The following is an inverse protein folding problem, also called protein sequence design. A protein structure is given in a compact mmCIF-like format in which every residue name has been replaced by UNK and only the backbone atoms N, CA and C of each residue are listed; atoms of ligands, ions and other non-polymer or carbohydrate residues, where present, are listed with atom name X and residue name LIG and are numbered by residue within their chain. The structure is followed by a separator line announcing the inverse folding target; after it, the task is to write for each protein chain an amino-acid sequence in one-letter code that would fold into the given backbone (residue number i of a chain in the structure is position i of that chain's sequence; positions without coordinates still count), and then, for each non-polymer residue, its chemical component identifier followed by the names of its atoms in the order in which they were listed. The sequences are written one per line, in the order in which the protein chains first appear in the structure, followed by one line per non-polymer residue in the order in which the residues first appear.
data_IF_761701234969
#
_entry.id   IF_761701234969
#
_cell.length_a   1.000
_cell.length_b   1.000
_cell.length_c   1.000
_cell.angle_alpha   90.00
_cell.angle_beta   90.00
_cell.angle_gamma   90.00
#
_symmetry.space_group_name_H-M   'P 1'
#
loop_
_entity.id
_entity.type
_entity.pdbx_description
1 polymer ?
#
# COMPACT_ATOMS: atom_id res chain seq x y z
N UNK A 1 20.92 -5.01 15.33
CA UNK A 1 20.36 -5.50 16.11
C UNK A 1 19.26 -5.18 17.12
N UNK A 2 18.27 -5.37 16.88
CA UNK A 2 17.27 -5.15 17.21
C UNK A 2 16.92 -6.23 18.52
N UNK A 3 17.09 -6.05 19.86
CA UNK A 3 16.97 -6.79 21.16
C UNK A 3 15.64 -6.91 20.98
N UNK A 4 15.00 -7.59 20.76
CA UNK A 4 13.95 -8.55 21.18
C UNK A 4 12.95 -7.69 22.26
N UNK A 5 11.25 -7.85 21.51
CA UNK A 5 10.54 -7.52 22.29
C UNK A 5 9.70 -8.61 23.11
N UNK A 6 10.43 -8.38 24.40
CA UNK A 6 10.18 -9.33 25.45
C UNK A 6 9.18 -8.18 26.44
N UNK A 7 8.42 -7.57 26.43
CA UNK A 7 7.98 -6.80 27.26
C UNK A 7 6.45 -5.96 26.82
N UNK A 8 5.49 -7.26 26.68
CA UNK A 8 3.99 -6.82 26.41
C UNK A 8 3.39 -6.55 27.57
N UNK A 9 2.07 -5.75 27.78
CA UNK A 9 1.05 -5.26 28.93
C UNK A 9 0.04 -5.30 27.95
N UNK A 10 -0.65 -6.30 28.46
CA UNK A 10 -2.84 -6.04 28.19
C UNK A 10 -3.15 -5.34 29.64
N UNK A 11 -3.75 -3.96 29.07
CA UNK A 11 -4.62 -3.28 30.09
C UNK A 11 -5.76 -3.11 29.46
N UNK A 12 -7.29 -3.07 30.14
CA UNK A 12 -8.21 -2.34 29.74
C UNK A 12 -7.92 -1.31 29.82
N UNK A 13 -9.54 -1.24 28.43
CA UNK A 13 -9.31 0.24 27.61
C UNK A 13 -9.82 1.52 29.81
N UNK A 14 -10.87 0.55 30.42
CA UNK A 14 -11.29 1.18 31.40
C UNK A 14 -10.38 1.66 32.51
N UNK A 15 -9.34 1.03 32.74
CA UNK A 15 -8.21 1.45 33.56
C UNK A 15 -7.49 2.05 33.10
N UNK A 16 -7.22 2.29 31.66
CA UNK A 16 -6.15 3.10 31.25
C UNK A 16 -7.10 5.13 31.53
N UNK A 17 -8.38 4.78 31.13
CA UNK A 17 -9.58 6.09 31.20
C UNK A 17 -9.38 6.42 32.84
N UNK A 18 -8.91 5.51 33.61
CA UNK A 18 -9.65 5.86 35.04
C UNK A 18 -7.63 6.39 35.47
N UNK A 19 -6.96 6.01 34.77
CA UNK A 19 -5.61 6.76 35.04
C UNK A 19 -5.72 8.21 34.91
N UNK A 20 -6.02 8.40 33.66
CA UNK A 20 -6.00 9.63 32.74
C UNK A 20 -7.41 10.62 33.57
N UNK A 21 -8.24 9.94 34.14
CA UNK A 21 -9.54 10.89 34.90
C UNK A 21 -8.74 11.19 36.19
N UNK A 22 -7.97 10.24 36.55
CA UNK A 22 -7.52 10.72 37.96
C UNK A 22 -6.85 12.07 37.76
N UNK A 23 -5.89 12.12 37.15
CA UNK A 23 -5.02 13.41 36.87
C UNK A 23 -6.14 14.47 36.05
N UNK A 24 -7.12 14.46 36.14
CA UNK A 24 -7.72 15.44 35.20
C UNK A 24 -9.66 15.08 34.96
N UNK A 25 -10.46 15.96 35.56
CA UNK A 25 -11.20 16.23 35.47
C UNK A 25 -12.42 16.32 34.25
N UNK A 26 -12.30 14.46 33.56
CA UNK A 26 -13.27 14.14 32.26
C UNK A 26 -14.08 13.07 33.26
N UNK A 27 -15.31 12.97 33.12
CA UNK A 27 -16.51 11.92 33.08
C UNK A 27 -16.48 11.18 31.94
N UNK A 28 -15.47 10.01 31.22
CA UNK A 28 -15.32 9.36 30.11
C UNK A 28 -15.60 7.72 30.49
N UNK A 29 -16.28 7.42 31.56
CA UNK A 29 -16.95 6.50 31.89
C UNK A 29 -17.86 5.55 31.18
N UNK A 30 -18.73 6.15 30.79
CA UNK A 30 -20.10 6.08 30.07
C UNK A 30 -20.37 5.35 28.58
N UNK A 31 -19.08 6.10 27.78
CA UNK A 31 -19.31 6.81 26.20
C UNK A 31 -17.94 5.06 25.58
N UNK A 32 -17.58 4.61 26.25
CA UNK A 32 -16.51 4.07 25.62
C UNK A 32 -16.56 2.28 26.21
N UNK A 33 -16.30 1.35 25.14
CA UNK A 33 -16.98 0.23 25.36
C UNK A 33 -15.62 -0.79 26.04
N UNK A 34 -15.76 -1.42 27.06
CA UNK A 34 -14.57 -1.96 27.48
C UNK A 34 -13.74 -2.96 26.50
N UNK A 35 -12.35 -2.55 25.79
CA UNK A 35 -11.50 -3.49 25.45
C UNK A 35 -10.38 -3.53 25.58
N UNK A 36 -9.56 -4.69 25.46
CA UNK A 36 -8.06 -5.40 25.66
C UNK A 36 -7.26 -4.39 25.26
N UNK A 37 -6.47 -3.69 25.30
CA UNK A 37 -5.33 -2.65 24.91
C UNK A 37 -3.93 -3.67 25.09
N UNK A 38 -3.41 -4.10 24.11
CA UNK A 38 -2.02 -4.71 23.79
C UNK A 38 -0.85 -3.42 23.69
N UNK A 39 -0.28 -3.28 24.78
CA UNK A 39 0.88 -2.25 24.66
C UNK A 39 2.50 -2.66 24.84
N UNK A 40 3.46 -2.46 24.40
CA UNK A 40 4.84 -2.51 24.62
C UNK A 40 5.69 -1.06 24.23
N UNK A 41 6.60 -1.34 25.00
CA UNK A 41 7.52 -0.30 25.15
C UNK A 41 8.81 -0.49 24.38
N UNK A 42 9.38 0.47 23.66
CA UNK A 42 10.71 0.24 23.04
C UNK A 42 11.58 1.26 23.33
N UNK A 43 12.78 0.90 23.76
CA UNK A 43 13.91 1.75 24.25
C UNK A 43 15.00 2.18 22.52
N UNK A 44 14.38 3.70 22.03
CA UNK A 44 15.39 3.91 21.04
C UNK A 44 16.63 4.38 21.79
N UNK A 45 17.83 3.59 21.63
CA UNK A 45 19.52 4.59 21.73
C UNK A 45 19.69 5.13 20.51
N UNK A 46 19.78 6.20 20.41
CA UNK A 46 20.05 7.16 19.37
C UNK A 46 21.63 7.52 19.35
N UNK A 47 22.45 6.88 18.78
CA UNK A 47 23.49 7.16 18.92
C UNK A 47 23.70 8.60 18.17
N UNK A 48 24.22 9.36 18.97
CA UNK A 48 24.77 10.51 18.00
C UNK A 48 25.70 10.66 17.86
N UNK A 49 25.68 10.69 16.46
CA UNK A 49 27.26 10.93 15.27
C UNK A 49 27.43 12.41 15.40
N UNK A 50 28.47 13.04 16.31
CA UNK A 50 28.64 13.88 15.82
C UNK A 50 29.16 14.47 14.68
N UNK A 51 28.14 15.07 14.05
CA UNK A 51 28.41 15.66 12.92
C UNK A 51 29.21 17.24 12.68
N UNK A 52 30.16 17.74 13.54
CA UNK A 52 30.67 18.79 13.45
C UNK A 52 29.86 19.67 12.48
N UNK A 53 29.81 21.08 12.16
CA UNK A 53 29.34 22.24 11.62
C UNK A 53 28.41 21.75 10.53
N UNK A 54 27.24 21.99 11.03
CA UNK A 54 26.12 22.21 10.17
C UNK A 54 26.14 23.45 9.04
N UNK A 55 26.66 23.44 7.70
CA UNK A 55 26.77 24.06 6.79
C UNK A 55 25.28 24.48 6.22
N UNK A 56 24.99 25.03 5.90
CA UNK A 56 23.06 25.00 5.30
C UNK A 56 22.79 23.62 3.99
N UNK A 57 22.66 22.55 4.52
CA UNK A 57 22.35 21.49 3.37
C UNK A 57 20.75 22.11 2.57
N UNK A 58 21.24 22.54 1.31
CA UNK A 58 20.51 22.72 0.01
C UNK A 58 20.76 21.50 -0.84
N UNK A 59 20.67 20.26 0.00
CA UNK A 59 20.85 19.24 -0.76
C UNK A 59 19.41 18.38 -1.09
N UNK A 60 19.48 18.68 -2.32
CA UNK A 60 18.19 18.10 -3.24
C UNK A 60 18.68 16.89 -3.53
N UNK A 61 18.00 15.48 -2.89
CA UNK A 61 18.54 14.16 -3.33
C UNK A 61 18.59 14.27 -4.82
N UNK A 62 19.70 14.42 -5.54
CA UNK A 62 19.87 13.44 -6.87
C UNK A 62 20.19 12.33 -7.16
N UNK A 63 19.58 11.51 -8.25
CA UNK A 63 19.91 10.83 -8.76
C UNK A 63 20.29 10.47 -10.15
N UNK A 64 21.42 10.29 -10.59
CA UNK A 64 21.61 9.87 -11.63
C UNK A 64 21.07 8.70 -12.00
N UNK A 65 20.91 9.11 -13.37
CA UNK A 65 19.54 7.88 -14.64
C UNK A 65 20.30 7.89 -15.61
N UNK A 66 20.94 6.62 -15.98
CA UNK A 66 21.39 6.49 -16.87
C UNK A 66 20.83 5.85 -18.07
N UNK A 67 20.93 6.51 -19.31
CA UNK A 67 19.92 6.11 -20.96
C UNK A 67 20.53 4.75 -21.01
N UNK A 68 19.05 3.53 -20.80
CA UNK A 68 19.48 2.15 -20.99
C UNK A 68 18.54 1.87 -22.34
N UNK A 69 18.22 2.81 -23.15
CA UNK A 69 17.13 2.32 -24.22
C UNK A 69 18.03 2.31 -24.99
N UNK A 70 19.38 3.32 -24.98
CA UNK A 70 20.59 3.66 -26.63
C UNK A 70 21.48 2.91 -25.81
N UNK A 71 22.00 1.54 -25.47
CA UNK A 71 23.15 1.24 -25.26
C UNK A 71 23.72 0.90 -25.91
N UNK A 72 25.47 1.21 -26.45
CA UNK A 72 26.12 1.37 -27.38
C UNK A 72 26.33 -0.26 -27.05
N UNK A 73 26.44 -1.05 -28.56
CA UNK A 73 26.98 -2.61 -28.38
C UNK A 73 28.42 -2.52 -27.83
N UNK A 74 29.43 -1.57 -27.60
CA UNK A 74 30.53 -1.69 -27.71
C UNK A 74 31.21 -1.16 -26.02
N UNK A 75 29.52 -0.64 -25.27
CA UNK A 75 29.56 0.04 -24.15
C UNK A 75 30.26 -0.57 -22.95
N UNK A 76 30.77 -2.10 -23.10
CA UNK A 76 31.84 -2.79 -22.18
C UNK A 76 32.66 -3.81 -22.10
N UNK A 77 33.15 -3.21 -23.96
CA UNK A 77 34.62 -3.89 -24.51
C UNK A 77 35.29 -2.68 -23.95
N UNK A 78 35.84 -2.27 -23.25
CA UNK A 78 36.66 -1.48 -22.65
C UNK A 78 38.25 -2.72 -22.30
N UNK A 79 39.05 -2.89 -22.81
CA UNK A 79 40.30 -3.87 -22.17
C UNK A 79 40.48 -3.45 -20.33
N UNK A 80 39.92 -2.61 -20.19
CA UNK A 80 40.00 -2.17 -18.45
C UNK A 80 38.99 -3.46 -17.97
N UNK A 81 38.05 -2.92 -17.98
CA UNK A 81 36.95 -3.75 -17.78
C UNK A 81 36.70 -5.31 -18.27
N UNK A 82 37.31 -5.79 -18.83
CA UNK A 82 37.36 -6.85 -19.63
C UNK A 82 38.43 -7.55 -18.71
N UNK A 83 39.61 -6.68 -18.35
CA UNK A 83 40.65 -7.69 -17.45
C UNK A 83 39.87 -7.18 -15.88
N UNK A 84 39.34 -6.83 -15.77
CA UNK A 84 38.37 -6.63 -14.44
C UNK A 84 37.60 -7.41 -13.85
N UNK A 85 37.12 -8.19 -14.80
CA UNK A 85 35.80 -9.29 -15.08
C UNK A 85 36.55 -10.54 -15.17
N UNK A 86 37.57 -10.51 -16.14
CA UNK A 86 38.83 -11.98 -16.19
C UNK A 86 38.94 -12.09 -14.76
N UNK A 87 39.59 -11.64 -13.81
CA UNK A 87 40.37 -11.20 -13.00
C UNK A 87 38.97 -11.64 -11.54
N UNK A 88 37.65 -10.77 -11.56
CA UNK A 88 36.69 -11.70 -10.70
C UNK A 88 36.16 -13.19 -11.23
N UNK A 89 36.49 -13.03 -11.97
CA UNK A 89 36.25 -15.01 -12.63
C UNK A 89 37.09 -15.99 -12.22
N UNK A 90 38.19 -15.53 -12.13
CA UNK A 90 39.39 -16.34 -11.75
C UNK A 90 39.22 -16.14 -10.26
N UNK A 91 38.91 -15.73 -9.62
CA UNK A 91 38.71 -15.42 -7.76
C UNK A 91 37.82 -16.10 -7.72
N UNK A 92 36.36 -16.07 -8.85
CA UNK A 92 35.62 -17.12 -8.04
C UNK A 92 35.83 -18.72 -8.43
N UNK A 93 36.66 -18.75 -9.76
CA UNK A 93 37.14 -20.44 -10.36
C UNK A 93 37.73 -20.87 -8.81
N UNK A 94 39.01 -20.07 -7.76
CA UNK A 94 39.35 -20.55 -6.66
C UNK A 94 38.92 -21.32 -5.85
N UNK A 95 38.94 -22.99 -5.68
CA UNK A 95 38.11 -23.92 -5.14
C UNK A 95 38.07 -23.97 -3.74
N UNK A 96 37.59 -22.75 -2.82
CA UNK A 96 37.73 -22.46 -1.40
C UNK A 96 37.27 -21.25 -1.49
N UNK A 97 36.03 -20.33 -1.90
CA UNK A 97 35.45 -19.38 -1.86
C UNK A 97 34.18 -19.45 -0.65
N UNK A 98 34.27 -18.51 0.29
CA UNK A 98 33.63 -18.37 1.28
C UNK A 98 32.79 -17.59 0.99
N UNK A 99 31.27 -17.42 1.42
CA UNK A 99 29.65 -16.36 1.30
C UNK A 99 30.71 -15.36 1.14
N UNK A 100 31.12 -14.48 1.76
CA UNK A 100 31.63 -13.30 2.26
C UNK A 100 32.82 -12.68 1.01
N UNK A 101 33.80 -13.77 0.63
CA UNK A 101 34.58 -13.54 -0.69
C UNK A 101 33.19 -13.56 -2.15
N UNK A 102 32.03 -13.79 -2.21
CA UNK A 102 31.25 -13.63 -2.91
C UNK A 102 30.55 -12.62 -3.32
N UNK A 103 29.87 -12.35 -2.02
CA UNK A 103 29.55 -10.72 -1.54
C UNK A 103 30.70 -9.57 -1.95
N UNK A 104 32.21 -9.61 -1.48
CA UNK A 104 32.78 -8.83 -2.25
C UNK A 104 32.99 -8.74 -3.72
N UNK A 105 33.16 -9.99 -4.34
CA UNK A 105 33.57 -10.12 -5.83
C UNK A 105 32.57 -9.33 -6.51
N UNK A 106 30.59 -9.59 -5.58
CA UNK A 106 29.84 -9.09 -6.51
C UNK A 106 29.57 -7.58 -6.36
N UNK A 107 30.10 -7.31 -5.41
CA UNK A 107 30.66 -5.80 -5.02
C UNK A 107 31.74 -5.11 -6.22
N UNK A 108 32.50 -5.89 -6.11
CA UNK A 108 33.62 -5.72 -6.89
C UNK A 108 32.80 -5.08 -8.96
N UNK A 109 32.59 -6.26 -8.96
CA UNK A 109 31.70 -6.38 -10.24
C UNK A 109 30.73 -5.50 -10.61
N UNK A 110 29.49 -5.15 -9.63
CA UNK A 110 28.91 -4.03 -9.77
C UNK A 110 29.72 -2.98 -9.83
N UNK A 111 31.02 -2.50 -9.17
CA UNK A 111 31.81 -1.09 -9.39
C UNK A 111 32.35 -0.93 -10.81
N UNK A 112 32.85 -2.00 -11.18
CA UNK A 112 33.39 -2.35 -12.92
C UNK A 112 31.93 -1.58 -13.56
N UNK A 113 30.57 -2.35 -13.41
CA UNK A 113 29.90 -2.28 -14.78
C UNK A 113 29.18 -0.40 -13.96
N UNK A 114 29.07 0.02 -12.88
CA UNK A 114 28.81 1.36 -12.62
C UNK A 114 29.90 2.43 -13.01
N UNK A 115 31.21 1.96 -13.37
CA UNK A 115 31.93 2.39 -13.69
C UNK A 115 32.47 2.89 -15.52
N UNK A 116 31.89 2.09 -15.97
CA UNK A 116 31.93 1.90 -17.40
C UNK A 116 30.98 2.46 -17.68
N UNK A 117 29.38 2.09 -17.25
CA UNK A 117 28.24 2.87 -17.21
C UNK A 117 28.04 4.47 -16.78
N UNK A 118 29.04 5.20 -15.87
CA UNK A 118 29.40 6.22 -15.80
C UNK A 118 30.17 6.84 -16.96
N UNK A 119 31.11 6.15 -17.62
CA UNK A 119 32.10 6.85 -19.09
C UNK A 119 31.46 6.77 -19.79
N UNK A 120 30.75 5.89 -20.34
CA UNK A 120 29.95 6.04 -21.49
C UNK A 120 28.85 5.53 -22.12
N UNK A 121 28.07 5.72 -21.05
CA UNK A 121 25.98 6.37 -21.13
C UNK A 121 26.23 7.39 -20.67
N UNK A 122 25.21 7.88 -21.56
CA UNK A 122 24.53 9.56 -21.80
C UNK A 122 23.53 9.42 -20.23
N UNK A 123 23.92 10.13 -19.14
CA UNK A 123 23.72 10.23 -17.77
C UNK A 123 22.56 11.45 -17.80
N UNK A 124 21.54 11.62 -16.76
CA UNK A 124 20.85 12.91 -16.42
C UNK A 124 20.81 12.50 -15.01
N UNK A 125 21.27 13.80 -14.58
CA UNK A 125 20.52 13.98 -13.22
C UNK A 125 19.81 14.27 -13.27
N UNK A 126 18.62 13.54 -12.52
CA UNK A 126 17.35 14.30 -11.42
C UNK A 126 17.25 14.38 -10.85
N UNK A 127 16.78 15.64 -10.07
CA UNK A 127 16.39 16.34 -9.04
C UNK A 127 14.92 15.64 -8.39
N UNK A 128 15.59 14.31 -7.29
CA UNK A 128 14.60 14.20 -7.02
C UNK A 128 13.61 15.08 -6.27
N UNK A 129 12.61 15.74 -6.79
CA UNK A 129 11.81 16.72 -6.39
C UNK A 129 11.10 15.52 -4.80
N UNK A 130 11.59 16.67 -4.06
CA UNK A 130 11.44 16.47 -2.28
C UNK A 130 9.84 16.67 -2.15
N UNK A 131 8.97 16.84 -2.87
CA UNK A 131 7.52 16.89 -3.30
C UNK A 131 6.48 15.78 -3.05
N UNK A 132 5.94 15.73 -1.86
CA UNK A 132 4.46 14.77 -1.63
C UNK A 132 4.62 13.73 -3.14
N UNK A 133 5.09 12.99 -3.31
CA UNK A 133 4.69 12.02 -4.69
C UNK A 133 3.48 11.72 -5.25
N UNK A 134 3.87 11.34 -6.33
CA UNK A 134 2.72 11.12 -7.35
C UNK A 134 2.06 10.00 -6.97
N UNK A 135 2.01 9.59 -5.77
CA UNK A 135 1.22 8.26 -5.60
C UNK A 135 0.11 8.75 -5.61
N UNK A 136 -1.00 9.86 -5.46
CA UNK A 136 -1.73 11.36 -5.38
C UNK A 136 -2.06 10.92 -6.57
N UNK A 137 -1.46 11.24 -7.62
CA UNK A 137 -2.02 11.54 -8.84
C UNK A 137 -1.89 10.32 -9.67
N UNK A 138 -3.01 9.53 -10.17
CA UNK A 138 -3.41 8.13 -10.48
C UNK A 138 -4.02 8.16 -12.12
N UNK A 139 -3.77 9.28 -13.02
CA UNK A 139 -4.17 9.43 -14.37
C UNK A 139 -4.15 8.17 -15.14
N UNK A 140 -3.63 7.24 -14.69
CA UNK A 140 -3.70 6.15 -16.09
C UNK A 140 -4.54 5.13 -14.83
N UNK A 141 -5.22 5.82 -13.71
CA UNK A 141 -6.92 4.46 -13.26
C UNK A 141 -7.79 5.33 -13.86
N UNK A 142 -8.98 4.24 -14.60
CA UNK A 142 -10.24 3.91 -15.14
C UNK A 142 -10.87 4.97 -14.46
N UNK A 143 -10.54 5.21 -13.28
CA UNK A 143 -12.04 6.18 -12.42
C UNK A 143 -11.40 7.84 -12.21
N UNK A 144 -10.19 8.01 -13.20
CA UNK A 144 -9.76 9.26 -12.82
C UNK A 144 -10.42 10.18 -14.02
N UNK A 145 -11.03 11.17 -14.01
CA UNK A 145 -11.55 11.96 -14.78
C UNK A 145 -10.72 12.85 -14.88
N UNK A 146 -11.27 14.08 -16.14
CA UNK A 146 -10.65 15.59 -15.95
C UNK A 146 -11.03 16.25 -15.03
N UNK A 147 -12.18 16.07 -14.37
CA UNK A 147 -12.21 16.81 -12.94
C UNK A 147 -11.28 17.04 -11.90
N UNK A 148 -11.25 15.34 -11.46
CA UNK A 148 -10.19 14.92 -10.89
C UNK A 148 -8.56 15.62 -11.34
N UNK A 149 -8.62 16.27 -12.24
CA UNK A 149 -7.06 16.36 -12.58
C UNK A 149 -7.04 17.97 -12.52
N UNK A 150 -8.52 18.88 -12.81
CA UNK A 150 -8.73 19.80 -12.33
C UNK A 150 -8.45 20.29 -10.58
N UNK A 151 -8.90 19.50 -9.98
CA UNK A 151 -8.96 19.42 -8.42
C UNK A 151 -7.50 18.98 -7.96
N UNK A 152 -6.37 18.61 -8.74
CA UNK A 152 -5.13 17.84 -8.31
C UNK A 152 -4.29 19.20 -8.62
N UNK A 153 -4.84 20.21 -9.76
CA UNK A 153 -4.05 21.47 -10.35
C UNK A 153 -4.35 22.20 -9.38
N UNK A 154 -5.37 22.63 -8.71
CA UNK A 154 -5.19 23.28 -7.75
C UNK A 154 -4.73 23.09 -6.82
N UNK A 155 -4.88 21.69 -6.05
CA UNK A 155 -4.19 21.29 -4.90
C UNK A 155 -2.82 21.79 -5.08
N UNK A 156 -1.69 21.60 -6.34
CA UNK A 156 -0.72 21.92 -6.70
C UNK A 156 -0.31 23.29 -6.35
N UNK A 157 -1.67 24.11 -7.16
CA UNK A 157 -1.06 25.63 -7.08
C UNK A 157 -1.42 26.32 -5.78
N UNK A 158 -2.25 25.72 -5.07
CA UNK A 158 -2.23 25.87 -3.49
C UNK A 158 -0.81 25.67 -2.58
N UNK A 159 -0.47 24.69 -2.90
CA UNK A 159 0.44 24.11 -2.10
C UNK A 159 1.66 24.67 -2.73
N UNK A 160 1.68 24.96 -4.21
CA UNK A 160 3.00 26.16 -4.24
C UNK A 160 2.83 27.61 -3.85
N UNK A 161 1.79 28.19 -3.76
CA UNK A 161 1.92 29.65 -2.89
C UNK A 161 2.53 29.83 -1.42
N UNK A 162 1.53 28.17 -0.59
CA UNK A 162 2.12 28.30 0.67
C UNK A 162 3.29 28.10 0.84
N UNK A 163 4.30 27.55 0.01
CA UNK A 163 5.80 26.65 0.61
C UNK A 163 6.24 28.59 -0.12
N UNK A 164 5.95 29.23 -0.86
CA UNK A 164 6.69 30.38 -1.45
C UNK A 164 6.66 31.22 -0.44
N UNK A 165 5.29 31.36 0.17
CA UNK A 165 5.39 32.21 1.24
C UNK A 165 6.11 32.48 2.50
N UNK A 166 6.69 33.77 2.39
CA UNK A 166 7.75 33.72 3.52
C UNK A 166 6.95 34.48 5.00
N UNK A 167 5.97 35.07 4.80
CA UNK A 167 5.21 36.43 5.35
C UNK A 167 4.51 34.99 6.51
N UNK A 168 4.74 34.76 7.68
CA UNK A 168 3.79 33.95 8.63
C UNK A 168 2.32 33.84 9.16
N UNK A 169 1.93 35.26 9.06
CA UNK A 169 0.60 35.28 9.31
C UNK A 169 -0.06 34.71 7.86
N UNK A 170 -0.10 35.15 6.81
CA UNK A 170 -0.25 34.61 5.18
C UNK A 170 -0.10 33.51 5.40
N UNK A 171 1.29 32.77 5.81
CA UNK A 171 1.39 31.54 5.34
C UNK A 171 0.51 30.35 6.17
N UNK A 172 -0.23 30.77 7.12
CA UNK A 172 -0.94 30.13 8.25
C UNK A 172 -2.39 29.76 7.30
N UNK A 173 -2.91 31.36 6.51
CA UNK A 173 -3.62 31.18 5.70
C UNK A 173 -3.97 30.24 4.40
N UNK A 174 -2.05 30.35 3.46
CA UNK A 174 -2.00 29.71 2.41
C UNK A 174 -2.11 27.92 2.88
N UNK A 175 -1.86 27.99 4.44
CA UNK A 175 -2.19 26.17 4.47
C UNK A 175 -3.45 25.91 4.65
N UNK A 176 -4.29 27.03 5.48
CA UNK A 176 -5.70 26.82 5.48
C UNK A 176 -6.75 26.45 4.13
N UNK A 177 -6.24 27.00 3.03
CA UNK A 177 -7.01 27.41 1.71
C UNK A 177 -5.87 26.01 0.80
N UNK A 178 -4.94 25.29 0.94
CA UNK A 178 -4.01 24.36 0.47
C UNK A 178 -4.87 23.03 1.11
N UNK A 179 -4.99 22.58 2.45
CA UNK A 179 -6.03 22.25 3.10
C UNK A 179 -7.25 21.44 2.90
N UNK A 180 -8.15 22.91 2.15
CA UNK A 180 -9.33 22.72 2.04
C UNK A 180 -9.56 22.06 0.30
N UNK A 181 -8.51 22.90 -0.34
CA UNK A 181 -8.22 22.10 -2.01
C UNK A 181 -8.07 20.82 -1.39
N UNK A 182 -6.61 20.43 -0.53
CA UNK A 182 -6.56 18.89 -0.98
C UNK A 182 -7.64 18.23 0.00
N UNK A 183 -9.16 18.36 0.70
CA UNK A 183 -10.01 17.73 1.42
C UNK A 183 -10.89 17.07 0.33
N UNK A 184 -10.84 18.71 -0.70
CA UNK A 184 -12.21 18.64 -1.68
C UNK A 184 -11.46 17.71 -2.88
N UNK A 185 -10.08 17.20 -2.98
CA UNK A 185 -9.86 17.05 -4.07
C UNK A 185 -9.51 15.03 -3.31
N UNK A 186 -9.74 14.88 -1.80
CA UNK A 186 -9.81 13.84 -1.81
C UNK A 186 -10.84 13.10 -1.52
N UNK A 187 -11.94 13.78 -1.39
CA UNK A 187 -13.76 13.59 -1.24
C UNK A 187 -13.83 13.09 -3.01
N UNK A 188 -13.60 13.92 -3.88
CA UNK A 188 -13.77 13.78 -5.52
C UNK A 188 -13.25 12.46 -5.85
N UNK A 189 -12.14 12.09 -5.39
CA UNK A 189 -11.10 10.58 -5.50
C UNK A 189 -12.16 9.89 -5.00
N UNK A 190 -12.36 9.56 -4.00
CA UNK A 190 -13.17 9.15 -3.08
C UNK A 190 -14.44 8.46 -4.05
N UNK A 191 -15.18 9.53 -4.39
CA UNK A 191 -16.43 9.78 -5.04
C UNK A 191 -16.14 9.03 -6.21
N UNK A 192 -15.63 8.97 -7.00
CA UNK A 192 -15.23 8.69 -8.30
C UNK A 192 -14.33 7.31 -8.68
N UNK A 193 -13.83 6.88 -7.29
CA UNK A 193 -13.58 5.30 -6.91
C UNK A 193 -14.57 4.88 -6.45
N UNK A 194 -15.64 5.08 -5.54
CA UNK A 194 -17.46 4.31 -5.23
C UNK A 194 -17.69 3.98 -6.48
N UNK A 195 -18.26 5.38 -7.24
CA UNK A 195 -19.15 5.39 -8.49
C UNK A 195 -18.47 4.09 -9.60
N UNK A 196 -17.16 3.91 -9.95
CA UNK A 196 -16.45 2.82 -10.69
C UNK A 196 -16.50 1.44 -10.04
N UNK A 197 -16.32 1.51 -8.99
CA UNK A 197 -16.47 -0.16 -8.17
C UNK A 197 -18.10 0.06 -8.17
N UNK A 198 -19.13 0.76 -7.97
CA UNK A 198 -20.73 0.09 -8.18
C UNK A 198 -20.76 -0.05 -9.53
N UNK A 199 -20.38 0.67 -10.60
CA UNK A 199 -20.62 0.44 -12.13
C UNK A 199 -20.01 -1.20 -12.53
N UNK A 200 -19.02 -1.12 -11.49
CA UNK A 200 -18.02 -2.89 -12.52
C UNK A 200 -19.09 -3.95 -11.39
N UNK A 201 -19.57 -3.76 -10.56
CA UNK A 201 -20.34 -4.69 -9.91
C UNK A 201 -21.96 -4.48 -10.54
N UNK A 202 -22.48 -3.82 -10.83
CA UNK A 202 -23.61 -3.86 -11.78
C UNK A 202 -23.18 -4.70 -12.73
N UNK A 203 -22.01 -4.03 -13.78
CA UNK A 203 -21.82 -4.50 -14.78
C UNK A 203 -21.31 -5.78 -14.54
N UNK A 204 -20.66 -7.01 -13.36
CA UNK A 204 -20.81 -7.87 -13.38
C UNK A 204 -21.92 -9.02 -12.97
N UNK A 205 -23.07 -8.34 -12.22
CA UNK A 205 -24.08 -8.54 -11.37
C UNK A 205 -25.18 -9.13 -12.48
N UNK A 206 -25.12 -8.32 -14.05
CA UNK A 206 -25.51 -8.35 -15.07
C UNK A 206 -25.00 -9.65 -16.37
N UNK A 207 -23.60 -9.65 -16.12
CA UNK A 207 -23.13 -10.77 -16.46
C UNK A 207 -23.36 -12.24 -15.67
N UNK A 208 -23.83 -12.38 -15.02
CA UNK A 208 -23.93 -13.56 -13.81
C UNK A 208 -24.67 -14.48 -15.03
N UNK A 209 -25.51 -14.54 -15.78
CA UNK A 209 -26.37 -15.36 -16.96
C UNK A 209 -25.27 -15.96 -17.87
N UNK A 210 -23.44 -15.26 -18.08
CA UNK A 210 -23.02 -16.21 -18.79
C UNK A 210 -21.74 -16.34 -18.21
N UNK A 211 -21.35 -17.54 -17.48
CA UNK A 211 -20.68 -17.89 -16.65
C UNK A 211 -19.26 -18.09 -16.65
N UNK A 212 -18.83 -17.59 -17.94
CA UNK A 212 -18.09 -17.85 -18.87
C UNK A 212 -17.31 -16.44 -19.10
N UNK A 213 -18.28 -15.45 -19.40
CA UNK A 213 -18.07 -13.70 -19.21
C UNK A 213 -17.77 -13.12 -17.95
N UNK A 214 -18.45 -13.69 -17.01
CA UNK A 214 -18.65 -13.50 -15.75
C UNK A 214 -17.15 -13.76 -14.75
N UNK A 215 -16.63 -14.97 -14.74
CA UNK A 215 -15.50 -15.68 -14.17
C UNK A 215 -14.25 -14.51 -14.80
N UNK A 216 -14.59 -14.20 -16.35
CA UNK A 216 -13.55 -13.83 -17.18
C UNK A 216 -13.30 -12.45 -16.54
N UNK A 217 -14.26 -11.61 -16.31
CA UNK A 217 -14.41 -10.14 -15.72
C UNK A 217 -13.78 -10.26 -14.10
N UNK A 218 -14.60 -10.88 -13.46
CA UNK A 218 -14.30 -11.28 -11.75
C UNK A 218 -12.42 -11.60 -11.91
N UNK A 219 -12.16 -12.37 -12.95
CA UNK A 219 -10.38 -12.40 -13.23
C UNK A 219 -9.73 -11.36 -13.10
N UNK A 220 -10.26 -9.99 -14.17
CA UNK A 220 -9.71 -9.19 -13.84
C UNK A 220 -9.38 -8.38 -13.05
N UNK A 221 -10.29 -8.28 -12.00
CA UNK A 221 -10.98 -7.61 -10.96
C UNK A 221 -9.89 -7.52 -9.84
N UNK A 222 -9.35 -8.93 -9.83
CA UNK A 222 -8.12 -9.15 -8.75
C UNK A 222 -6.62 -8.84 -8.96
N UNK A 223 -6.32 -8.77 -7.94
CA UNK A 223 -4.46 -8.79 -7.97
C UNK A 223 -3.49 -9.62 -8.72
N UNK A 224 -4.11 -9.59 -10.01
CA UNK A 224 -3.44 -10.81 -10.83
C UNK A 224 -2.33 -11.05 -10.51
N UNK A 225 -1.15 -10.18 -10.10
CA UNK A 225 0.39 -10.48 -9.75
C UNK A 225 0.56 -11.45 -8.66
N UNK A 226 -1.04 -11.43 -7.25
CA UNK A 226 -0.91 -12.07 -6.08
C UNK A 226 -1.18 -13.41 -6.38
N UNK A 227 -1.76 -13.62 -7.47
CA UNK A 227 -2.91 -14.98 -7.57
C UNK A 227 -1.31 -16.46 -7.70
N UNK A 228 -1.38 -16.68 -6.40
CA UNK A 228 -0.59 -17.82 -6.30
C UNK A 228 -0.60 -18.34 -7.90
N UNK A 229 0.06 -19.48 -8.27
CA UNK A 229 -0.67 -20.34 -9.18
C UNK A 229 -0.83 -22.05 -8.74
N UNK A 230 -1.22 -21.86 -7.46
CA UNK A 230 -1.13 -22.94 -6.77
C UNK A 230 -2.27 -23.16 -6.08
N UNK A 231 -2.83 -24.58 -6.64
CA UNK A 231 -4.40 -24.40 -5.73
C UNK A 231 -3.72 -24.64 -4.31
N UNK A 232 -4.59 -24.17 -3.16
CA UNK A 232 -3.82 -24.87 -2.20
C UNK A 232 -4.72 -26.43 -1.60
N UNK A 233 -3.78 -27.89 -1.87
CA UNK A 233 -4.04 -29.21 -1.33
C UNK A 233 -4.12 -29.04 -0.39
N UNK A 234 -4.25 -28.58 0.35
CA UNK A 234 -4.96 -28.33 1.96
C UNK A 234 -6.46 -28.24 2.60
N UNK A 235 -6.86 -28.71 3.31
CA UNK A 235 -8.05 -28.05 4.38
C UNK A 235 -7.72 -28.54 5.78
N UNK A 236 -8.99 -27.62 6.33
CA UNK A 236 -8.80 -27.96 7.79
C UNK A 236 -10.09 -28.55 8.09
N UNK A 237 -10.45 -29.99 8.60
CA UNK A 237 -11.57 -30.42 8.74
C UNK A 237 -12.24 -29.80 9.83
N UNK A 238 -13.15 -30.16 9.83
CA UNK A 238 -14.08 -29.75 11.10
C UNK A 238 -13.42 -30.66 12.60
N UNK A 239 -12.88 -31.98 12.51
CA UNK A 239 -11.85 -32.22 13.95
C UNK A 239 -10.71 -31.32 13.97
N UNK A 240 -10.23 -30.21 13.25
CA UNK A 240 -9.37 -29.71 13.87
C UNK A 240 -8.39 -30.06 13.12
N UNK A 241 -8.12 -31.59 12.22
CA UNK A 241 -6.98 -32.09 11.45
C UNK A 241 -6.77 -31.38 10.00
N UNK A 242 -5.85 -31.17 9.87
CA UNK A 242 -4.93 -30.87 8.34
C UNK A 242 -4.91 -32.27 7.04
N UNK A 243 -6.17 -31.96 6.60
CA UNK A 243 -5.81 -33.17 5.59
C UNK A 243 -5.62 -32.62 3.85
N UNK A 244 -4.47 -33.19 3.68
CA UNK A 244 -4.00 -33.08 2.13
C UNK A 244 -4.54 -34.14 1.33
N UNK A 245 -5.71 -34.69 1.58
CA UNK A 245 -6.15 -35.97 1.02
C UNK A 245 -7.16 -34.98 -0.36
N UNK A 246 -6.85 -35.25 -1.96
CA UNK A 246 -7.20 -34.73 -2.67
C UNK A 246 -8.97 -34.61 -2.79
N UNK A 247 -9.50 -35.68 -2.41
CA UNK A 247 -11.07 -36.18 -2.46
C UNK A 247 -11.73 -35.68 -1.01
N UNK A 248 -10.87 -35.26 -0.14
CA UNK A 248 -11.19 -35.11 1.45
C UNK A 248 -10.82 -33.19 0.83
N UNK A 249 -10.68 -32.74 -0.16
CA UNK A 249 -10.05 -31.59 -0.05
C UNK A 249 -10.98 -30.81 -0.67
N UNK A 250 -11.27 -31.43 -2.13
CA UNK A 250 -12.47 -31.09 -3.06
C UNK A 250 -13.99 -31.13 -2.49
N UNK A 251 -14.37 -32.47 -1.46
CA UNK A 251 -15.09 -32.61 -1.35
C UNK A 251 -15.56 -31.19 -0.13
N UNK A 252 -14.81 -30.75 0.46
CA UNK A 252 -14.42 -29.83 1.77
C UNK A 252 -15.32 -28.56 1.35
N UNK A 253 -14.23 -28.12 0.22
CA UNK A 253 -14.14 -26.67 -0.75
C UNK A 253 -15.74 -26.68 -1.21
N UNK A 254 -16.12 -27.93 -2.21
CA UNK A 254 -17.63 -28.59 -2.68
C UNK A 254 -18.50 -27.93 -1.54
N UNK A 255 -18.68 -28.50 -0.38
CA UNK A 255 -19.50 -28.44 0.71
C UNK A 255 -19.55 -26.85 1.31
N UNK A 256 -18.36 -25.91 1.47
CA UNK A 256 -18.02 -24.94 2.22
C UNK A 256 -18.77 -24.13 0.36
N UNK A 257 -18.06 -24.30 -0.26
CA UNK A 257 -19.01 -23.27 -1.30
C UNK A 257 -20.45 -23.45 -1.40
N UNK A 258 -20.96 -24.42 -1.76
CA UNK A 258 -22.08 -24.32 -1.56
C UNK A 258 -23.09 -24.19 -0.58
N UNK A 259 -22.75 -24.41 1.00
CA UNK A 259 -23.22 -23.79 1.96
C UNK A 259 -23.25 -21.55 1.94
N UNK A 260 -22.40 -21.17 0.99
CA UNK A 260 -22.03 -19.90 0.93
C UNK A 260 -23.26 -19.53 0.04
N UNK A 261 -23.38 -20.31 -0.79
CA UNK A 261 -24.93 -20.04 -2.06
C UNK A 261 -25.68 -20.42 -1.79
N UNK A 262 -25.92 -21.54 -1.03
CA UNK A 262 -27.70 -21.99 -1.01
C UNK A 262 -27.32 -22.07 0.53
N UNK A 263 -27.70 -21.11 0.85
CA UNK A 263 -27.92 -21.02 2.54
C UNK A 263 -29.55 -21.35 2.67
N UNK A 264 -30.41 -22.30 3.26
CA UNK A 264 -31.00 -22.49 3.88
C UNK A 264 -31.57 -21.28 4.36
N UNK A 265 -32.16 -20.23 4.12
CA UNK A 265 -32.92 -19.02 4.67
C UNK A 265 -34.25 -19.89 4.97
N UNK A 266 -34.56 -20.22 6.23
CA UNK A 266 -35.62 -20.11 6.78
C UNK A 266 -36.04 -19.12 7.11
N UNK A 267 -35.53 -18.26 7.38
CA UNK A 267 -35.41 -16.67 7.96
C UNK A 267 -35.90 -15.83 6.85
N UNK A 268 -37.12 -15.64 6.59
CA UNK A 268 -37.76 -14.61 5.90
C UNK A 268 -37.15 -12.90 6.32
N UNK A 269 -36.56 -12.67 5.27
CA UNK A 269 -35.73 -10.69 5.53
C UNK A 269 -36.43 -10.39 4.16
N UNK A 270 -37.52 -10.61 4.14
CA UNK A 270 -38.46 -9.21 3.49
C UNK A 270 -37.93 -8.26 3.35
N UNK A 271 -36.88 -8.27 2.41
CA UNK A 271 -36.17 -6.37 1.87
C UNK A 271 -37.27 -5.80 0.82
N UNK A 272 -37.50 -5.41 0.75
CA UNK A 272 -38.74 -4.54 -0.15
C UNK A 272 -37.91 -4.22 -1.24
N UNK A 273 -37.91 -4.21 -2.26
CA UNK A 273 -37.10 -3.96 -3.61
C UNK A 273 -37.83 -2.63 -4.48
N UNK A 274 -38.13 -1.47 -3.81
CA UNK A 274 -38.91 -0.41 -4.07
C UNK A 274 -38.36 0.67 -3.89
N UNK A 275 -37.44 1.07 -2.89
CA UNK A 275 -36.99 2.43 -2.85
C UNK A 275 -35.13 2.38 -3.14
N UNK A 276 -34.92 2.43 -4.09
CA UNK A 276 -33.60 2.11 -3.85
C UNK A 276 -32.93 2.86 -5.07
N UNK A 277 -34.16 3.90 -6.04
CA UNK A 277 -33.46 4.67 -7.13
C UNK A 277 -32.92 5.91 -6.47
N UNK A 278 -33.76 6.81 -5.23
CA UNK A 278 -33.55 8.36 -4.84
C UNK A 278 -32.66 8.28 -3.76
N UNK A 279 -31.54 7.19 -3.36
CA UNK A 279 -30.89 7.12 -2.30
C UNK A 279 -29.22 6.83 -2.54
N UNK A 280 -29.24 7.17 -3.92
CA UNK A 280 -27.49 6.58 -4.09
C UNK A 280 -27.01 7.83 -4.54
N UNK A 281 -27.37 9.25 -4.85
CA UNK A 281 -26.39 9.98 -4.79
C UNK A 281 -25.77 10.75 -3.81
N UNK A 282 -26.95 10.78 -3.00
CA UNK A 282 -26.68 11.26 -1.68
C UNK A 282 -25.54 10.30 -0.64
N UNK A 283 -25.56 8.63 -0.85
CA UNK A 283 -24.83 7.80 -0.69
C UNK A 283 -23.36 8.28 -0.28
N UNK A 284 -22.79 8.53 -1.94
CA UNK A 284 -21.51 8.89 -2.69
C UNK A 284 -20.80 9.88 -1.96
N UNK A 285 -21.58 10.70 -1.46
CA UNK A 285 -21.11 12.12 -0.86
C UNK A 285 -20.32 11.74 0.40
N UNK A 286 -21.24 11.27 1.22
CA UNK A 286 -20.92 10.84 2.23
C UNK A 286 -19.75 10.06 2.50
N UNK A 287 -18.97 10.67 3.74
CA UNK A 287 -17.82 9.68 4.34
C UNK A 287 -18.58 7.96 5.05
N UNK A 288 -17.36 7.33 4.62
CA UNK A 288 -18.33 5.92 4.60
C UNK A 288 -17.95 6.18 6.30
N UNK A 289 -19.32 5.37 6.56
CA UNK A 289 -20.31 5.49 8.17
C UNK A 289 -19.32 5.00 9.13
N UNK A 290 -18.91 4.11 10.01
CA UNK A 290 -19.01 2.92 11.05
C UNK A 290 -19.98 2.48 10.53
N UNK A 291 -21.13 2.42 11.01
CA UNK A 291 -22.24 1.61 10.39
C UNK A 291 -21.95 0.76 9.17
N UNK A 292 -21.58 1.19 7.98
CA UNK A 292 -21.45 0.63 6.75
C UNK A 292 -20.15 -0.14 6.48
N UNK A 293 -19.35 0.30 7.35
CA UNK A 293 -17.76 -0.64 7.43
C UNK A 293 -18.41 -1.51 8.82
N UNK A 294 -18.90 -1.78 9.43
CA UNK A 294 -19.57 -2.90 10.53
C UNK A 294 -20.31 -3.37 9.80
N UNK A 295 -21.28 -3.47 8.54
CA UNK A 295 -22.07 -4.60 7.72
C UNK A 295 -21.06 -4.93 6.87
N UNK A 296 -20.16 -4.42 6.32
CA UNK A 296 -19.48 -4.86 5.29
C UNK A 296 -18.41 -5.91 6.35
N UNK A 297 -17.95 -5.59 7.34
CA UNK A 297 -17.56 -6.26 7.71
C UNK A 297 -17.82 -7.85 9.19
N UNK A 298 -19.89 -7.28 8.96
CA UNK A 298 -20.51 -8.37 9.26
C UNK A 298 -21.01 -9.71 8.64
N UNK A 299 -20.54 -9.45 7.26
CA UNK A 299 -21.09 -10.01 6.24
C UNK A 299 -19.59 -10.54 6.30
N UNK A 300 -18.43 -10.16 6.17
CA UNK A 300 -17.20 -11.14 6.12
C UNK A 300 -16.45 -11.73 7.41
N UNK A 301 -17.12 -10.96 8.72
CA UNK A 301 -16.64 -12.09 9.55
C UNK A 301 -17.40 -13.17 9.90
N UNK A 302 -18.49 -13.57 9.76
CA UNK A 302 -19.31 -14.61 9.62
C UNK A 302 -18.26 -16.44 9.22
N UNK A 303 -16.81 -16.02 9.07
CA UNK A 303 -16.10 -16.87 8.69
C UNK A 303 -15.34 -17.68 9.79
#
# INVERSE_FOLDING_TARGET
MLDIFNKFKVSRTSLIIEQICANGKFDLQKIIPDHSLLTWEITLKFSQSNKNAAQPKNNRKTKTKYDIKNIPEDWLSSESALNDINIIIQNLEISNVTQDKINNMYDAFVNVIKTEMSTKLSSKVIVLSDGVNNKRRRCKKPWWSEELTELWNDVCASEKIWIKCKIQNQKKFFRQVFVNKRKLFDKAVQKAKRQYWYSMQEELSNSCGNPKEFWRKIGKIGVGSERQNYIPMEVKLDNGHISSDKDEVLNKWKCDFSNMFNRNDDSDVNICENDVDVLYDDMLDCEISVEEVFNVLKCSKKW
#
